data_IF_142614090986
#
_entry.id   IF_142614090986
#
_cell.length_a   1.000
_cell.length_b   1.000
_cell.length_c   1.000
_cell.angle_alpha   90.00
_cell.angle_beta   90.00
_cell.angle_gamma   90.00
#
_symmetry.space_group_name_H-M   'P 1'
#
loop_
_entity.id
_entity.type
_entity.pdbx_description
1 polymer ?
#
# COMPACT_ATOMS: atom_id res chain seq x y z
N UNK A 1 -40.51 31.87 -22.03
CA UNK A 1 -39.12 31.25 -22.38
C UNK A 1 -38.17 31.59 -21.84
N UNK A 2 -37.20 32.49 -21.44
CA UNK A 2 -35.74 32.79 -20.94
C UNK A 2 -36.28 32.10 -19.15
N UNK A 3 -37.38 31.98 -18.69
CA UNK A 3 -37.06 31.21 -17.55
C UNK A 3 -36.75 29.59 -17.36
N UNK A 4 -37.29 29.09 -18.22
CA UNK A 4 -37.24 27.90 -18.27
C UNK A 4 -35.76 27.80 -18.69
N UNK A 5 -35.01 28.00 -19.68
CA UNK A 5 -33.68 28.31 -20.23
C UNK A 5 -32.69 28.68 -18.78
N UNK A 6 -33.06 29.41 -17.59
CA UNK A 6 -32.14 29.74 -16.85
C UNK A 6 -31.83 28.51 -15.47
N UNK A 7 -33.36 28.00 -15.57
CA UNK A 7 -33.55 26.38 -14.83
C UNK A 7 -32.48 25.47 -15.48
N UNK A 8 -32.47 25.17 -16.54
CA UNK A 8 -31.87 24.64 -17.03
C UNK A 8 -30.12 24.23 -16.92
N UNK A 9 -29.74 25.75 -17.13
CA UNK A 9 -28.46 26.32 -16.92
C UNK A 9 -27.92 25.91 -15.18
N UNK A 10 -29.21 26.17 -14.35
CA UNK A 10 -28.48 25.99 -12.90
C UNK A 10 -28.88 24.74 -12.55
N UNK A 11 -29.52 23.93 -12.88
CA UNK A 11 -29.35 22.11 -13.03
C UNK A 11 -28.01 21.65 -13.32
N UNK A 12 -27.30 21.86 -14.60
CA UNK A 12 -26.20 21.48 -15.63
C UNK A 12 -25.33 21.84 -14.19
N UNK A 13 -25.05 23.16 -13.70
CA UNK A 13 -23.60 23.53 -12.45
C UNK A 13 -24.34 23.23 -11.27
N UNK A 14 -25.39 22.74 -10.57
CA UNK A 14 -25.47 21.57 -9.31
C UNK A 14 -24.85 20.13 -9.96
N UNK A 15 -25.70 19.78 -11.43
CA UNK A 15 -24.71 18.38 -11.32
C UNK A 15 -22.84 18.32 -11.75
N UNK A 16 -22.28 19.83 -12.07
CA UNK A 16 -20.73 19.82 -11.94
C UNK A 16 -20.02 19.90 -10.65
N UNK A 17 -20.91 20.26 -9.26
CA UNK A 17 -20.51 20.04 -8.29
C UNK A 17 -20.58 19.06 -7.37
N UNK A 18 -20.95 18.00 -8.10
CA UNK A 18 -21.08 16.48 -7.15
C UNK A 18 -20.38 15.73 -7.54
N UNK A 19 -18.95 16.32 -8.07
CA UNK A 19 -17.59 15.44 -8.55
C UNK A 19 -16.40 15.70 -7.28
N UNK A 20 -16.69 16.11 -6.38
CA UNK A 20 -15.97 15.88 -4.94
C UNK A 20 -15.96 14.48 -4.55
N UNK A 21 -14.79 13.88 -5.29
CA UNK A 21 -14.01 12.85 -4.65
C UNK A 21 -14.07 12.04 -3.64
N UNK A 22 -14.56 10.95 -3.50
CA UNK A 22 -14.18 10.66 -2.07
C UNK A 22 -13.06 10.21 -1.57
N UNK A 23 -12.67 10.45 -0.96
CA UNK A 23 -10.68 10.55 -0.39
C UNK A 23 -10.62 8.84 0.56
N UNK A 24 -10.48 8.08 -0.51
CA UNK A 24 -10.87 6.43 -0.02
C UNK A 24 -9.62 6.70 1.13
N UNK A 25 -9.73 6.81 3.00
CA UNK A 25 -9.31 6.38 3.41
C UNK A 25 -8.26 5.14 3.49
N UNK A 26 -6.99 5.18 3.04
CA UNK A 26 -6.78 3.50 3.24
C UNK A 26 -6.17 3.07 4.07
N UNK A 27 -6.34 1.74 4.29
CA UNK A 27 -5.88 1.15 5.44
C UNK A 27 -4.78 0.79 6.11
N UNK A 28 -4.52 1.58 6.97
CA UNK A 28 -2.97 1.23 7.83
C UNK A 28 -3.00 0.43 8.88
N UNK A 29 -1.68 -0.12 8.09
CA UNK A 29 -1.96 -1.43 9.27
C UNK A 29 -0.01 -1.58 9.90
N UNK A 30 -0.53 -2.12 11.51
CA UNK A 30 0.54 -1.99 12.30
C UNK A 30 1.61 -3.61 11.66
N UNK A 31 3.00 -3.34 11.73
CA UNK A 31 3.49 -4.62 11.55
C UNK A 31 4.96 -4.82 12.75
N UNK A 32 3.92 -5.67 12.91
CA UNK A 32 4.32 -6.42 14.19
C UNK A 32 5.51 -7.23 14.63
N UNK A 33 5.96 -7.83 13.35
CA UNK A 33 7.20 -8.84 13.11
C UNK A 33 7.11 -8.64 11.83
N UNK A 34 8.60 -8.98 11.61
CA UNK A 34 8.90 -9.27 9.52
C UNK A 34 10.16 -10.15 9.76
N UNK A 35 10.15 -11.88 9.32
CA UNK A 35 10.88 -12.36 8.81
C UNK A 35 11.46 -12.41 8.13
N UNK A 36 12.54 -13.04 7.79
CA UNK A 36 13.21 -13.13 6.41
C UNK A 36 13.85 -14.52 6.07
N UNK A 37 13.37 -15.15 4.91
CA UNK A 37 13.70 -16.76 4.51
C UNK A 37 14.36 -16.48 3.31
N UNK A 38 15.54 -17.69 3.10
CA UNK A 38 16.11 -17.70 1.81
C UNK A 38 16.89 -16.67 1.63
N UNK A 39 17.29 -15.96 2.20
CA UNK A 39 18.68 -14.79 2.06
C UNK A 39 19.94 -15.85 2.03
N UNK A 40 20.88 -15.29 1.14
CA UNK A 40 22.39 -16.07 1.46
C UNK A 40 23.65 -15.19 1.27
N UNK A 41 22.88 -13.77 0.32
CA UNK A 41 24.05 -12.99 0.39
C UNK A 41 24.06 -11.51 1.00
N UNK A 42 22.63 -11.40 1.42
CA UNK A 42 22.42 -10.39 2.16
C UNK A 42 21.58 -10.57 3.31
N UNK A 43 22.12 -9.21 4.67
CA UNK A 43 21.48 -10.23 5.52
C UNK A 43 20.23 -9.65 6.25
N UNK A 44 19.00 -10.18 6.68
CA UNK A 44 17.99 -10.05 7.08
C UNK A 44 17.29 -8.93 7.14
N UNK A 45 17.97 -8.29 8.54
CA UNK A 45 17.87 -6.26 8.06
C UNK A 45 17.96 -5.26 7.50
N UNK A 46 19.15 -5.87 6.94
CA UNK A 46 18.81 -5.29 5.30
C UNK A 46 18.13 -5.68 4.63
N UNK A 47 17.47 -6.64 4.17
CA UNK A 47 16.69 -6.86 3.44
C UNK A 47 15.23 -6.49 4.14
N UNK A 48 14.83 -6.05 5.36
CA UNK A 48 13.78 -5.05 5.88
C UNK A 48 14.41 -3.84 5.32
N UNK A 49 14.72 -2.72 5.79
CA UNK A 49 15.33 -2.12 5.36
C UNK A 49 15.03 -1.49 4.10
N UNK A 50 15.59 -2.48 2.80
CA UNK A 50 15.32 -2.01 1.88
C UNK A 50 14.28 -2.65 0.81
N UNK A 51 13.14 -3.33 1.70
CA UNK A 51 12.30 -3.28 1.60
C UNK A 51 11.29 -2.29 2.03
N UNK A 52 11.58 -1.68 2.89
CA UNK A 52 10.91 -0.71 3.33
C UNK A 52 9.74 -0.98 4.53
N UNK A 53 9.52 -2.46 4.73
CA UNK A 53 8.82 -3.16 5.59
C UNK A 53 9.69 -3.64 6.72
N UNK A 54 9.19 -2.93 7.70
CA UNK A 54 10.06 -3.11 9.21
C UNK A 54 8.94 -3.23 10.64
N UNK A 55 9.51 -3.74 11.46
CA UNK A 55 8.57 -3.91 12.57
C UNK A 55 8.66 -2.66 13.61
N UNK A 56 7.44 -2.09 13.89
CA UNK A 56 6.60 -1.31 14.58
C UNK A 56 6.26 0.33 13.68
N UNK A 57 6.34 -0.64 12.38
CA UNK A 57 6.05 0.54 11.29
C UNK A 57 4.72 0.19 10.53
N UNK A 58 3.83 1.32 10.69
CA UNK A 58 2.47 1.65 10.10
C UNK A 58 2.78 1.30 8.43
N UNK A 59 2.14 0.49 7.45
CA UNK A 59 2.03 0.05 6.19
C UNK A 59 0.74 -0.10 5.51
N UNK A 60 0.46 0.39 4.16
CA UNK A 60 -0.39 0.53 3.63
C UNK A 60 -0.32 -0.58 2.21
N UNK A 61 -1.30 -1.74 2.16
CA UNK A 61 -1.10 -2.59 1.38
C UNK A 61 -0.37 -2.27 0.03
N UNK A 62 -0.72 -1.20 -0.21
CA UNK A 62 0.01 -0.94 -1.62
C UNK A 62 0.97 -0.63 -1.44
N UNK A 63 1.41 -0.71 -0.35
CA UNK A 63 3.25 -0.26 0.13
C UNK A 63 3.97 -1.82 -0.39
N UNK A 64 3.14 -2.93 -0.43
CA UNK A 64 4.02 -4.06 -0.78
C UNK A 64 4.11 -4.37 -2.73
N UNK A 65 3.46 -3.95 -3.27
CA UNK A 65 4.23 -3.94 -4.80
C UNK A 65 5.45 -2.90 -4.61
N UNK A 66 5.79 -1.81 -3.82
CA UNK A 66 6.62 -1.15 -3.93
C UNK A 66 7.82 -1.46 -3.59
N UNK A 67 7.75 -2.71 -2.15
CA UNK A 67 8.57 -3.07 -1.41
C UNK A 67 9.28 -4.70 -2.45
N UNK A 68 8.77 -5.23 -2.60
CA UNK A 68 8.90 -5.92 -3.85
C UNK A 68 9.96 -5.72 -5.20
N UNK A 69 9.41 -3.98 -5.60
CA UNK A 69 9.96 -3.49 -6.82
C UNK A 69 11.13 -3.27 -6.10
N UNK A 70 11.54 -2.51 -5.05
CA UNK A 70 12.64 -1.88 -4.42
C UNK A 70 13.38 -3.04 -4.17
N UNK A 71 13.35 -4.37 -3.84
CA UNK A 71 13.84 -5.60 -3.60
C UNK A 71 14.39 -6.17 -5.37
N UNK A 72 13.84 -5.92 -5.89
CA UNK A 72 13.97 -6.59 -7.59
C UNK A 72 15.25 -5.47 -8.24
N UNK A 73 15.19 -4.45 -7.81
CA UNK A 73 16.18 -3.09 -8.27
C UNK A 73 17.32 -4.02 -7.94
N UNK A 74 17.92 -4.40 -6.80
CA UNK A 74 18.91 -4.93 -6.33
C UNK A 74 19.60 -5.86 -7.30
N UNK A 75 18.88 -7.05 -8.03
CA UNK A 75 19.02 -7.65 -9.34
C UNK A 75 19.90 -9.19 -8.47
N UNK A 76 19.87 -9.02 -7.42
CA UNK A 76 20.72 -10.29 -6.64
C UNK A 76 19.24 -11.51 -6.02
N UNK A 77 18.08 -11.21 -6.53
CA UNK A 77 16.65 -11.89 -6.51
C UNK A 77 16.45 -12.55 -7.45
N UNK A 78 16.06 -13.56 -7.35
CA UNK A 78 15.40 -14.39 -8.38
C UNK A 78 14.02 -14.46 -8.45
N UNK A 79 13.23 -14.73 -7.24
CA UNK A 79 11.74 -14.41 -6.97
C UNK A 79 11.97 -13.84 -5.59
N UNK A 80 10.65 -13.62 -4.92
CA UNK A 80 10.31 -12.61 -3.99
C UNK A 80 9.29 -12.58 -3.77
N UNK A 81 8.72 -13.01 -2.52
CA UNK A 81 7.05 -13.06 -2.19
C UNK A 81 7.19 -12.52 -0.65
N UNK A 82 6.12 -12.17 -0.58
CA UNK A 82 5.36 -11.31 0.58
C UNK A 82 4.56 -11.52 1.30
N UNK A 83 4.14 -12.34 2.24
CA UNK A 83 2.88 -13.22 3.09
C UNK A 83 2.84 -12.96 4.47
N UNK A 84 1.52 -12.83 4.83
CA UNK A 84 1.37 -12.89 6.43
C UNK A 84 1.46 -14.22 6.82
N UNK A 85 2.38 -14.20 7.38
CA UNK A 85 2.38 -15.40 9.04
C UNK A 85 1.38 -15.69 9.84
N UNK A 86 1.22 -14.59 10.44
CA UNK A 86 -0.06 -14.33 11.80
C UNK A 86 -0.60 -12.69 11.71
N UNK A 87 -1.52 -12.79 11.81
CA UNK A 87 -2.79 -11.57 11.95
C UNK A 87 -3.06 -11.92 13.45
N UNK A 88 -3.00 -10.56 14.40
CA UNK A 88 -3.85 -10.50 15.13
C UNK A 88 -4.46 -9.20 15.19
N UNK A 89 -5.53 -8.60 16.45
CA UNK A 89 -6.12 -7.50 16.12
C UNK A 89 -5.38 -6.15 16.30
N UNK A 90 -3.98 -6.54 16.68
CA UNK A 90 -3.10 -5.18 16.92
C UNK A 90 -2.00 -5.24 15.88
N UNK A 91 -2.00 -5.74 14.59
CA UNK A 91 -1.24 -5.89 13.56
C UNK A 91 -0.84 -7.37 12.86
N UNK A 92 0.31 -7.06 11.96
CA UNK A 92 0.48 -8.45 11.23
C UNK A 92 2.04 -8.67 11.46
N UNK A 93 2.22 -9.97 11.12
CA UNK A 93 3.57 -10.70 11.31
C UNK A 93 3.87 -11.12 9.81
N UNK A 94 4.63 -10.68 8.95
CA UNK A 94 4.79 -10.71 7.57
C UNK A 94 6.33 -11.57 7.07
N UNK A 95 6.19 -12.11 6.57
CA UNK A 95 7.58 -13.20 6.32
C UNK A 95 7.69 -12.74 4.53
N UNK A 96 8.87 -12.42 4.43
CA UNK A 96 9.77 -11.67 3.02
C UNK A 96 10.70 -13.22 2.93
N UNK A 97 10.59 -13.97 1.77
CA UNK A 97 10.88 -14.85 0.85
C UNK A 97 11.43 -14.59 0.18
N UNK A 98 12.89 -14.53 -0.03
CA UNK A 98 13.80 -14.36 -0.96
C UNK A 98 14.72 -15.29 -1.41
#
# INVERSE_FOLDING_TARGET
MKLARNLYSLIVLCFALSSFSIAQTQQQISILGVAVKGNKTISENSIKIQSGIIEGKDIIFDDIPQAIKRLFKLKIFSDIQIYVDKATDNGLFLIIQV
#
